data_IF_467339082701
#
_entry.id   IF_467339082701
#
_cell.length_a   1.000
_cell.length_b   1.000
_cell.length_c   1.000
_cell.angle_alpha   90.00
_cell.angle_beta   90.00
_cell.angle_gamma   90.00
#
_symmetry.space_group_name_H-M   'P 1'
#
loop_
_entity.id
_entity.type
_entity.pdbx_description
1 polymer ?
#
# COMPACT_ATOMS: atom_id res chain seq x y z
N UNK A 1 51.17 -61.35 -17.73
CA UNK A 1 50.97 -60.21 -18.87
C UNK A 1 49.28 -60.85 -18.59
N UNK A 2 48.84 -61.06 -19.12
CA UNK A 2 47.60 -61.52 -19.92
C UNK A 2 46.39 -60.84 -18.51
N UNK A 3 46.48 -61.00 -17.26
CA UNK A 3 45.87 -60.89 -16.04
C UNK A 3 45.57 -59.47 -15.89
N UNK A 4 47.02 -58.37 -16.09
CA UNK A 4 46.89 -57.29 -16.29
C UNK A 4 46.10 -56.53 -17.28
N UNK A 5 46.32 -57.00 -18.48
CA UNK A 5 45.65 -56.50 -19.81
C UNK A 5 44.10 -56.96 -19.38
N UNK A 6 43.80 -57.73 -18.87
CA UNK A 6 42.22 -57.90 -18.88
C UNK A 6 41.87 -56.79 -17.98
N UNK A 7 42.83 -56.83 -16.85
CA UNK A 7 42.14 -55.36 -15.73
C UNK A 7 42.02 -54.02 -15.95
N UNK A 8 42.82 -53.66 -16.99
CA UNK A 8 42.62 -52.61 -17.54
C UNK A 8 42.14 -52.60 -19.00
N UNK A 9 41.51 -53.79 -19.66
CA UNK A 9 40.24 -53.75 -20.62
C UNK A 9 38.97 -53.17 -19.59
N UNK A 10 38.91 -54.00 -18.43
CA UNK A 10 37.68 -53.68 -17.36
C UNK A 10 37.08 -52.50 -17.63
N UNK A 11 38.85 -51.72 -16.72
CA UNK A 11 38.74 -50.70 -16.32
C UNK A 11 38.75 -49.33 -17.48
N UNK A 12 38.86 -49.99 -18.61
CA UNK A 12 39.07 -48.85 -19.90
C UNK A 12 37.52 -49.01 -19.99
N UNK A 13 36.72 -50.01 -20.12
CA UNK A 13 35.15 -50.69 -20.37
C UNK A 13 34.28 -49.64 -19.31
N UNK A 14 34.66 -49.25 -18.35
CA UNK A 14 34.26 -48.93 -17.22
C UNK A 14 33.76 -47.34 -17.71
N UNK A 15 35.29 -46.21 -18.11
CA UNK A 15 35.19 -45.68 -18.55
C UNK A 15 35.00 -45.16 -19.70
N UNK A 16 34.82 -46.05 -20.67
CA UNK A 16 33.77 -45.50 -21.51
C UNK A 16 32.66 -45.48 -21.46
N UNK A 17 31.72 -46.08 -20.68
CA UNK A 17 30.59 -46.21 -20.45
C UNK A 17 30.27 -44.96 -19.37
N UNK A 18 31.13 -44.21 -18.67
CA UNK A 18 30.82 -43.04 -18.12
C UNK A 18 31.04 -41.93 -19.09
N UNK A 19 31.13 -41.96 -20.21
CA UNK A 19 31.04 -40.89 -20.88
C UNK A 19 29.39 -40.20 -20.83
N UNK A 20 29.17 -39.08 -20.65
CA UNK A 20 27.56 -38.14 -20.38
C UNK A 20 27.39 -38.20 -21.99
N UNK A 21 26.49 -38.99 -22.21
CA UNK A 21 25.85 -38.50 -23.43
C UNK A 21 25.12 -37.47 -23.38
N UNK A 22 25.50 -36.57 -23.73
CA UNK A 22 25.20 -35.77 -24.13
C UNK A 22 24.05 -35.45 -24.88
N UNK A 23 22.64 -35.14 -25.24
CA UNK A 23 21.28 -35.48 -25.64
C UNK A 23 21.66 -34.21 -26.17
N UNK A 24 22.17 -33.70 -27.82
CA UNK A 24 21.98 -33.02 -28.59
C UNK A 24 20.82 -31.83 -28.21
N UNK A 25 20.84 -30.82 -27.44
CA UNK A 25 19.47 -30.13 -27.31
C UNK A 25 19.21 -29.11 -28.21
N UNK A 26 19.57 -28.88 -29.47
CA UNK A 26 19.26 -28.47 -30.94
C UNK A 26 17.72 -29.87 -31.15
N UNK A 27 16.84 -28.82 -31.20
CA UNK A 27 16.18 -29.38 -32.12
C UNK A 27 16.02 -29.61 -33.39
N UNK A 28 15.83 -30.62 -33.98
CA UNK A 28 16.67 -30.48 -35.29
C UNK A 28 15.75 -29.99 -36.33
N UNK A 29 14.39 -29.51 -36.30
CA UNK A 29 13.33 -29.05 -36.72
C UNK A 29 13.63 -27.35 -36.69
N UNK A 30 13.63 -26.91 -35.79
CA UNK A 30 14.20 -25.14 -35.48
C UNK A 30 15.68 -25.07 -36.40
N UNK A 31 15.67 -24.14 -37.16
CA UNK A 31 16.76 -23.73 -37.69
C UNK A 31 17.47 -22.49 -37.13
N UNK A 32 18.58 -22.39 -37.21
CA UNK A 32 19.53 -21.38 -36.49
C UNK A 32 19.13 -19.95 -36.41
N UNK A 33 18.11 -19.43 -38.37
CA UNK A 33 17.86 -18.21 -38.56
C UNK A 33 15.90 -18.01 -38.46
N UNK A 34 15.56 -19.43 -37.40
CA UNK A 34 14.20 -19.11 -37.24
C UNK A 34 13.83 -17.85 -35.72
N UNK A 35 13.08 -17.22 -36.26
CA UNK A 35 12.16 -16.37 -35.18
C UNK A 35 12.84 -17.13 -33.91
N UNK A 36 11.91 -18.17 -33.15
CA UNK A 36 11.83 -18.67 -32.13
C UNK A 36 12.99 -19.35 -31.58
N UNK A 37 14.40 -19.48 -32.35
CA UNK A 37 15.07 -20.77 -32.57
C UNK A 37 15.92 -20.17 -31.24
N UNK A 38 16.15 -19.23 -30.33
CA UNK A 38 16.65 -18.88 -29.07
C UNK A 38 16.26 -19.28 -28.15
N UNK A 39 14.64 -18.68 -28.31
CA UNK A 39 13.69 -18.93 -27.28
C UNK A 39 13.57 -20.43 -27.09
N UNK A 40 13.63 -21.04 -27.94
CA UNK A 40 13.23 -22.89 -27.99
C UNK A 40 14.14 -23.41 -27.18
N UNK A 41 15.64 -22.94 -27.71
CA UNK A 41 16.80 -23.33 -27.14
C UNK A 41 17.28 -23.38 -25.95
N UNK A 42 17.09 -22.29 -25.35
CA UNK A 42 16.84 -21.65 -24.28
C UNK A 42 15.97 -22.36 -23.31
N UNK A 43 14.82 -22.47 -23.15
CA UNK A 43 13.98 -23.36 -22.98
C UNK A 43 14.26 -24.87 -22.44
N UNK A 44 14.36 -25.00 -23.82
CA UNK A 44 15.06 -27.21 -24.04
C UNK A 44 16.22 -26.81 -23.03
N UNK A 45 17.01 -26.34 -22.81
CA UNK A 45 18.35 -26.00 -21.97
C UNK A 45 17.73 -25.88 -20.79
N UNK A 46 16.99 -25.39 -20.33
CA UNK A 46 16.76 -25.09 -18.67
C UNK A 46 15.63 -26.02 -18.47
N UNK A 47 15.15 -27.04 -19.56
CA UNK A 47 14.43 -28.75 -19.31
C UNK A 47 12.84 -27.98 -18.84
N UNK A 48 12.65 -26.89 -19.43
CA UNK A 48 11.01 -26.08 -18.98
C UNK A 48 10.26 -26.94 -19.93
N UNK A 49 10.75 -26.76 -21.28
CA UNK A 49 10.17 -27.48 -22.40
C UNK A 49 11.09 -28.91 -22.71
N UNK A 50 10.27 -29.82 -23.27
CA UNK A 50 11.19 -30.96 -24.25
C UNK A 50 10.65 -30.86 -25.81
N UNK A 51 11.15 -31.15 -26.64
CA UNK A 51 10.78 -31.83 -27.80
C UNK A 51 10.66 -33.50 -27.95
N UNK A 52 10.39 -33.75 -28.78
CA UNK A 52 9.38 -35.41 -29.04
C UNK A 52 11.18 -35.96 -30.09
N UNK A 53 10.86 -36.96 -29.15
CA UNK A 53 12.15 -38.00 -29.66
C UNK A 53 11.23 -39.10 -30.82
N UNK A 54 11.95 -38.76 -32.23
CA UNK A 54 11.14 -39.20 -33.31
C UNK A 54 12.78 -39.69 -33.96
N UNK A 55 12.65 -41.06 -34.31
CA UNK A 55 13.52 -41.36 -35.18
C UNK A 55 15.06 -41.25 -34.58
N UNK A 56 15.29 -41.50 -33.43
CA UNK A 56 16.50 -40.85 -33.02
C UNK A 56 16.58 -39.44 -32.42
N UNK A 57 15.92 -38.38 -33.20
CA UNK A 57 16.07 -37.51 -33.30
C UNK A 57 15.17 -36.50 -32.42
N UNK A 58 15.38 -35.38 -31.57
CA UNK A 58 14.51 -34.83 -31.15
C UNK A 58 14.14 -33.64 -32.23
N UNK A 59 12.69 -33.30 -31.76
CA UNK A 59 12.10 -32.43 -32.93
C UNK A 59 11.23 -31.68 -31.86
N UNK A 60 10.94 -30.05 -31.74
CA UNK A 60 10.19 -29.20 -31.05
C UNK A 60 9.13 -29.43 -31.82
N UNK A 61 8.53 -29.42 -33.16
CA UNK A 61 7.49 -29.45 -33.60
C UNK A 61 6.55 -28.13 -32.93
N UNK A 62 7.22 -26.65 -33.63
CA UNK A 62 6.47 -25.56 -33.70
C UNK A 62 4.85 -25.41 -33.92
N UNK A 63 4.55 -26.03 -34.73
CA UNK A 63 2.85 -26.00 -35.57
C UNK A 63 2.57 -26.90 -34.81
N UNK A 64 2.78 -28.04 -33.70
CA UNK A 64 1.70 -28.43 -32.67
C UNK A 64 0.73 -27.94 -32.29
N UNK A 65 -0.32 -28.17 -31.97
CA UNK A 65 -1.29 -27.51 -31.21
C UNK A 65 -0.92 -27.79 -30.09
N UNK A 66 -0.87 -26.92 -28.43
CA UNK A 66 -0.28 -27.05 -27.20
C UNK A 66 -1.28 -27.25 -26.13
N UNK A 67 -1.76 -28.35 -25.56
CA UNK A 67 -2.45 -28.44 -24.71
C UNK A 67 -2.58 -27.81 -23.10
N UNK A 68 -4.22 -27.37 -22.70
CA UNK A 68 -3.96 -26.23 -21.37
C UNK A 68 -2.82 -27.70 -20.13
N UNK A 69 -2.83 -28.78 -20.71
CA UNK A 69 -2.20 -29.20 -19.76
C UNK A 69 -0.46 -29.06 -19.53
N UNK A 70 -0.03 -29.24 -21.00
CA UNK A 70 1.18 -29.27 -21.25
C UNK A 70 1.39 -27.65 -21.08
N UNK A 71 0.72 -27.01 -21.21
CA UNK A 71 1.15 -25.61 -21.17
C UNK A 71 1.25 -25.18 -19.18
N UNK A 72 0.27 -25.44 -18.63
CA UNK A 72 0.30 -26.00 -17.08
C UNK A 72 1.59 -26.20 -16.60
N UNK A 73 2.05 -27.22 -17.00
CA UNK A 73 3.21 -28.43 -16.46
C UNK A 73 4.43 -27.31 -16.79
N UNK A 74 4.86 -26.78 -18.01
CA UNK A 74 5.79 -26.17 -18.71
C UNK A 74 5.64 -24.75 -17.65
N UNK A 75 4.98 -23.91 -17.42
CA UNK A 75 4.51 -22.95 -16.35
C UNK A 75 5.43 -23.74 -14.71
N UNK A 76 4.55 -24.34 -14.71
CA UNK A 76 4.68 -24.90 -13.42
C UNK A 76 6.73 -25.45 -13.37
N UNK A 77 7.16 -25.79 -14.32
CA UNK A 77 8.85 -25.64 -14.66
C UNK A 77 9.18 -24.53 -14.40
N UNK A 78 8.99 -23.66 -14.88
CA UNK A 78 9.38 -22.42 -15.24
C UNK A 78 9.61 -21.69 -13.70
N UNK A 79 7.89 -21.43 -13.36
CA UNK A 79 8.16 -21.03 -11.73
C UNK A 79 8.90 -21.68 -10.60
N UNK A 80 9.52 -22.77 -11.04
CA UNK A 80 10.34 -23.67 -10.11
C UNK A 80 11.99 -23.02 -10.27
N UNK A 81 12.08 -23.04 -11.48
CA UNK A 81 13.40 -22.65 -12.13
C UNK A 81 13.65 -21.13 -11.64
N UNK A 82 12.80 -20.59 -11.53
CA UNK A 82 13.11 -18.91 -10.97
C UNK A 82 12.44 -18.97 -9.65
N UNK A 83 12.26 -19.66 -8.77
CA UNK A 83 12.48 -19.81 -7.45
C UNK A 83 13.46 -20.55 -7.13
N UNK A 84 14.46 -21.51 -8.00
CA UNK A 84 15.50 -21.90 -7.29
C UNK A 84 17.03 -20.84 -8.22
N UNK A 85 16.73 -19.89 -8.95
CA UNK A 85 18.04 -18.81 -9.21
C UNK A 85 17.28 -18.06 -8.07
N UNK A 86 16.40 -17.66 -8.08
CA UNK A 86 16.09 -16.36 -6.22
C UNK A 86 16.46 -16.74 -4.96
N UNK A 87 16.49 -18.32 -4.77
CA UNK A 87 16.77 -18.73 -3.52
C UNK A 87 18.60 -18.45 -3.54
N UNK A 88 19.47 -18.74 -4.56
CA UNK A 88 20.81 -18.22 -4.64
C UNK A 88 20.97 -16.78 -4.94
N UNK A 89 19.69 -15.93 -4.96
CA UNK A 89 20.23 -14.41 -5.01
C UNK A 89 19.89 -14.16 -3.52
N UNK A 90 19.23 -14.94 -2.49
CA UNK A 90 18.47 -14.64 -1.39
C UNK A 90 19.71 -15.31 -0.49
N UNK A 91 20.14 -16.32 -0.84
CA UNK A 91 21.39 -16.69 0.34
C UNK A 91 22.87 -15.43 0.13
N UNK A 92 23.07 -15.00 -0.59
CA UNK A 92 24.09 -14.41 -1.17
C UNK A 92 23.43 -12.50 -1.02
N UNK A 93 22.48 -11.97 -0.51
CA UNK A 93 21.99 -11.56 -0.06
C UNK A 93 22.35 -11.29 1.61
N UNK A 94 23.58 -10.46 1.84
CA UNK A 94 24.41 -10.30 3.52
C UNK A 94 23.00 -9.24 3.76
N UNK A 95 22.81 -9.84 4.94
CA UNK A 95 21.35 -8.76 5.78
C UNK A 95 21.80 -7.60 6.38
N UNK A 96 22.90 -6.89 5.52
CA UNK A 96 24.16 -5.52 5.76
C UNK A 96 23.04 -4.73 4.97
N UNK A 97 22.33 -4.81 4.53
CA UNK A 97 21.37 -3.46 3.59
C UNK A 97 20.17 -2.84 4.21
N UNK A 98 19.49 -4.19 5.46
CA UNK A 98 18.20 -3.71 5.67
C UNK A 98 18.71 -2.90 7.19
N UNK A 99 19.43 -3.53 7.78
CA UNK A 99 20.15 -2.76 9.30
C UNK A 99 20.02 -0.96 8.57
N UNK A 100 20.40 0.08 7.88
CA UNK A 100 20.40 0.83 7.61
C UNK A 100 18.60 1.58 7.39
N UNK A 101 18.16 0.87 6.71
CA UNK A 101 16.74 1.18 6.33
C UNK A 101 15.95 1.24 7.97
N UNK A 102 16.31 0.03 8.29
CA UNK A 102 15.20 -0.50 9.64
C UNK A 102 15.72 0.61 10.73
N UNK A 103 16.91 1.22 10.69
CA UNK A 103 17.89 2.33 11.40
C UNK A 103 16.83 3.40 11.25
N UNK A 104 16.95 4.01 10.04
CA UNK A 104 15.96 4.87 9.54
C UNK A 104 14.35 5.12 9.87
N UNK A 105 13.79 4.13 9.72
CA UNK A 105 12.64 3.92 10.04
C UNK A 105 12.16 4.06 11.71
N UNK A 106 12.91 3.50 12.75
CA UNK A 106 12.96 3.14 13.77
C UNK A 106 13.53 4.76 14.13
N UNK A 107 14.04 5.77 13.77
CA UNK A 107 14.31 7.21 14.19
C UNK A 107 13.08 7.83 13.16
N UNK A 108 12.97 7.60 12.31
CA UNK A 108 11.49 7.85 11.81
C UNK A 108 10.17 7.83 12.72
N UNK A 109 9.97 6.33 13.47
CA UNK A 109 8.73 6.36 14.01
C UNK A 109 9.18 6.99 15.77
N UNK A 110 10.50 7.58 16.27
CA UNK A 110 10.52 7.95 17.27
C UNK A 110 9.95 9.13 17.63
N UNK A 111 10.30 10.04 15.49
CA UNK A 111 10.45 11.50 15.47
C UNK A 111 8.78 12.00 15.47
N UNK A 112 8.22 10.76 14.88
CA UNK A 112 6.66 11.31 15.10
C UNK A 112 5.65 10.52 15.98
N UNK A 113 6.71 10.29 17.27
CA UNK A 113 6.19 10.34 18.97
C UNK A 113 6.16 11.16 19.30
N UNK A 114 7.47 12.16 19.04
CA UNK A 114 8.09 13.61 19.55
C UNK A 114 6.81 14.08 18.92
N UNK A 115 6.65 14.24 17.56
CA UNK A 115 5.36 15.19 17.22
C UNK A 115 4.21 14.65 17.57
N UNK A 116 3.51 13.78 17.96
CA UNK A 116 2.64 13.55 18.49
C UNK A 116 2.22 13.91 19.67
N UNK A 117 3.10 14.20 20.60
CA UNK A 117 3.01 14.52 21.93
C UNK A 117 3.07 16.19 21.54
N UNK A 118 3.88 16.45 20.82
CA UNK A 118 3.83 17.99 21.00
C UNK A 118 2.55 18.44 20.19
N UNK A 119 1.73 17.86 19.41
CA UNK A 119 0.83 18.08 19.03
C UNK A 119 -0.33 17.59 20.42
N UNK A 120 -0.32 16.91 21.01
CA UNK A 120 -1.18 17.00 22.08
C UNK A 120 -1.14 18.30 23.39
N UNK A 121 -0.07 18.33 23.60
CA UNK A 121 -0.49 19.57 24.27
C UNK A 121 -0.29 20.99 23.98
N UNK A 122 -0.11 20.97 22.49
CA UNK A 122 -0.87 22.03 21.89
C UNK A 122 -2.60 22.10 22.05
N UNK A 123 -2.62 20.74 21.90
CA UNK A 123 -4.39 20.30 21.95
C UNK A 123 -5.29 20.65 23.49
N UNK A 124 -4.29 20.19 24.34
CA UNK A 124 -4.51 20.53 25.42
C UNK A 124 -4.46 21.94 26.04
N UNK A 125 -3.32 23.10 25.59
CA UNK A 125 -3.35 23.97 25.84
C UNK A 125 -4.13 25.15 25.12
N UNK A 126 -5.28 24.60 23.96
CA UNK A 126 -5.96 25.40 22.93
C UNK A 126 -7.10 24.69 23.97
N UNK A 127 -7.47 23.58 24.36
CA UNK A 127 -9.16 23.23 25.24
C UNK A 127 -9.04 24.14 26.99
N UNK A 128 -7.59 24.44 26.90
CA UNK A 128 -7.70 25.94 28.11
C UNK A 128 -7.90 27.32 27.73
N UNK A 129 -7.59 27.54 26.58
CA UNK A 129 -7.78 28.54 26.34
C UNK A 129 -9.18 28.66 25.56
N UNK A 130 -10.04 27.69 25.05
CA UNK A 130 -11.28 27.49 25.02
C UNK A 130 -12.42 27.81 26.03
N UNK A 131 -11.66 26.99 27.38
CA UNK A 131 -12.56 27.32 28.76
C UNK A 131 -12.24 28.56 29.11
N UNK A 132 -11.50 28.96 29.28
CA UNK A 132 -11.38 30.84 29.21
C UNK A 132 -11.70 31.41 28.63
N UNK A 133 -11.92 31.11 27.01
CA UNK A 133 -12.95 32.19 26.55
C UNK A 133 -14.84 31.81 26.78
N UNK A 134 -14.81 30.93 27.06
CA UNK A 134 -15.90 30.29 27.58
C UNK A 134 -16.40 30.62 29.16
N UNK A 135 -15.87 30.84 30.01
CA UNK A 135 -15.88 31.51 31.11
C UNK A 135 -15.89 32.90 30.83
N UNK A 136 -15.25 33.49 30.15
CA UNK A 136 -15.79 35.31 29.98
C UNK A 136 -17.18 35.27 29.15
N UNK A 137 -17.37 34.42 28.28
CA UNK A 137 -18.85 34.63 27.62
C UNK A 137 -19.56 34.52 29.12
N UNK A 138 -20.10 33.74 29.75
CA UNK A 138 -20.55 33.43 30.60
C UNK A 138 -20.44 34.67 31.46
N UNK A 139 -19.71 35.07 31.81
CA UNK A 139 -19.51 36.31 33.20
C UNK A 139 -19.96 37.16 32.32
N UNK A 140 -20.02 37.39 30.92
CA UNK A 140 -20.27 38.89 30.20
C UNK A 140 -21.96 38.48 30.00
N UNK A 141 -22.68 37.13 30.14
CA UNK A 141 -24.12 36.71 29.86
C UNK A 141 -24.47 37.23 31.26
N UNK A 142 -24.34 36.98 32.33
CA UNK A 142 -24.09 37.40 33.80
C UNK A 142 -24.25 38.69 34.07
N UNK A 143 -23.57 39.70 33.60
CA UNK A 143 -23.32 40.91 33.64
C UNK A 143 -24.44 41.56 32.89
N UNK A 144 -24.82 40.98 31.46
CA UNK A 144 -25.82 41.56 30.92
C UNK A 144 -27.11 41.53 31.31
N UNK A 145 -27.47 40.21 32.07
CA UNK A 145 -28.80 39.86 32.91
C UNK A 145 -28.67 40.53 34.14
N UNK A 146 -27.37 40.67 34.72
CA UNK A 146 -27.42 41.84 35.78
C UNK A 146 -27.64 43.38 35.64
N UNK A 147 -27.00 44.01 34.28
CA UNK A 147 -27.53 44.86 33.67
C UNK A 147 -29.09 45.47 33.29
N UNK A 148 -29.91 44.49 32.78
CA UNK A 148 -31.28 44.18 32.37
C UNK A 148 -32.08 44.22 33.67
N UNK A 149 -31.80 45.28 34.49
CA UNK A 149 -32.87 45.59 35.84
C UNK A 149 -34.81 45.63 34.84
N UNK A 150 -34.90 44.86 35.09
CA UNK A 150 -36.45 44.92 34.91
C UNK A 150 -36.95 46.54 34.45
N UNK A 151 -37.44 46.51 33.11
CA UNK A 151 -38.17 48.18 33.15
C UNK A 151 -39.36 48.39 34.03
N UNK A 152 -38.89 48.62 35.51
CA UNK A 152 -40.18 48.47 36.46
C UNK A 152 -40.24 50.07 35.83
N UNK A 153 -42.02 50.24 35.56
CA UNK A 153 -42.44 51.06 35.29
C UNK A 153 -42.55 52.46 36.20
N UNK A 154 -41.52 53.49 36.15
CA UNK A 154 -41.10 54.67 36.62
C UNK A 154 -42.89 55.31 36.89
N UNK A 155 -43.41 55.59 37.75
CA UNK A 155 -44.37 56.40 37.91
C UNK A 155 -44.15 57.66 37.09
N UNK A 156 -45.18 57.50 35.99
CA UNK A 156 -45.06 58.92 34.62
C UNK A 156 -44.56 60.02 35.37
N UNK A 157 -43.78 61.02 35.16
CA UNK A 157 -44.05 62.29 35.98
C UNK A 157 -44.82 63.43 35.98
N UNK A 158 -46.03 63.94 37.12
CA UNK A 158 -47.06 64.03 37.22
C UNK A 158 -47.50 65.32 35.83
N UNK A 159 -46.57 65.67 35.50
CA UNK A 159 -46.61 66.20 34.40
C UNK A 159 -47.12 65.96 32.88
N UNK A 160 -46.63 65.00 32.60
CA UNK A 160 -47.27 63.98 31.91
C UNK A 160 -48.66 63.71 32.37
N UNK A 161 -49.11 63.51 33.07
CA UNK A 161 -50.36 62.95 33.79
C UNK A 161 -51.15 63.92 33.63
N UNK A 162 -50.67 65.03 34.24
CA UNK A 162 -51.65 66.64 33.91
C UNK A 162 -51.85 66.84 32.67
N UNK A 163 -50.75 66.52 31.81
CA UNK A 163 -50.60 66.68 30.09
C UNK A 163 -51.59 66.02 29.28
N UNK A 164 -51.76 64.63 29.45
CA UNK A 164 -53.07 63.60 28.94
C UNK A 164 -54.12 64.05 29.62
N UNK A 165 -54.35 64.43 31.21
CA UNK A 165 -55.40 64.84 31.30
C UNK A 165 -56.61 65.74 30.71
N UNK A 166 -55.44 67.16 30.37
CA UNK A 166 -55.91 68.06 29.90
C UNK A 166 -56.49 67.95 28.21
N UNK A 167 -55.43 67.16 27.48
CA UNK A 167 -56.03 66.56 26.44
C UNK A 167 -57.48 65.86 26.31
N UNK A 168 -57.35 64.87 27.05
CA UNK A 168 -58.40 63.97 27.44
C UNK A 168 -59.93 65.02 27.67
N UNK A 169 -59.72 66.14 28.74
CA UNK A 169 -60.64 67.20 28.31
C UNK A 169 -60.68 67.59 27.87
N UNK A 170 -60.16 68.38 26.88
CA UNK A 170 -60.45 69.26 25.68
C UNK A 170 -60.92 67.97 24.49
N UNK A 171 -60.52 67.28 24.54
CA UNK A 171 -61.23 65.79 23.61
C UNK A 171 -62.52 65.63 23.65
N UNK A 172 -62.73 65.54 25.12
CA UNK A 172 -64.12 65.44 25.39
C UNK A 172 -65.38 66.73 25.55
N UNK A 173 -64.47 67.79 25.91
CA UNK A 173 -65.31 69.10 25.43
C UNK A 173 -65.82 69.21 23.74
N UNK A 174 -64.59 68.76 22.94
CA UNK A 174 -64.71 69.38 21.50
C UNK A 174 -66.34 68.10 21.32
N UNK A 175 -66.22 66.79 21.59
CA UNK A 175 -66.92 66.06 21.48
C UNK A 175 -68.57 65.91 21.74
N UNK A 176 -68.23 66.93 23.28
CA UNK A 176 -69.92 67.10 23.41
C UNK A 176 -70.25 68.60 22.45
N UNK A 177 -69.66 69.10 21.68
CA UNK A 177 -69.90 70.39 21.14
C UNK A 177 -70.20 70.11 19.74
N UNK A 178 -70.55 68.77 19.43
CA UNK A 178 -70.72 68.44 18.08
C UNK A 178 -72.14 67.54 18.10
#
# INVERSE_FOLDING_TARGET
MKRKVLSCLLILSILFFSLPLQADTACGDVSSNHWAYEAVSELVKRGIMKGYLEKGRYLYKGDKPLTRYEFAVALEKLIRNLEEEMIVLVEQAKPQDVNPVLKAFKESIERNEEALTGLRTKVVTLEASLEKTMNKASQLEDRIITSEEPIQQKPLPNWVTIGTAVVAVTALVIAVSK
#
